data_IF_788684297509
#
_entry.id   IF_788684297509
#
_cell.length_a   1.000
_cell.length_b   1.000
_cell.length_c   1.000
_cell.angle_alpha   90.00
_cell.angle_beta   90.00
_cell.angle_gamma   90.00
#
_symmetry.space_group_name_H-M   'P 1'
#
loop_
_entity.id
_entity.type
_entity.pdbx_description
1 polymer ?
#
# COMPACT_ATOMS: atom_id res chain seq x y z
N UNK A 1 -1.91 -50.14 -35.46
CA UNK A 1 -0.72 -50.34 -34.28
C UNK A 1 -0.21 -48.80 -34.17
N UNK A 2 -1.02 -48.14 -33.64
CA UNK A 2 -0.01 -46.41 -33.18
C UNK A 2 -0.75 -46.02 -32.24
N UNK A 3 -0.18 -46.41 -30.97
CA UNK A 3 -0.74 -45.47 -29.22
C UNK A 3 -0.22 -44.48 -29.51
N UNK A 4 -1.45 -43.12 -29.11
CA UNK A 4 -1.00 -41.89 -29.24
C UNK A 4 -0.67 -41.56 -27.66
N UNK A 5 0.42 -41.22 -27.02
CA UNK A 5 0.81 -40.87 -26.08
C UNK A 5 0.48 -39.23 -25.39
N UNK A 6 -0.32 -39.62 -24.69
CA UNK A 6 -1.24 -38.29 -24.07
C UNK A 6 -0.05 -38.03 -23.23
N UNK A 7 0.76 -36.71 -23.43
CA UNK A 7 1.53 -35.95 -22.62
C UNK A 7 0.59 -35.19 -22.42
N UNK A 8 -0.06 -35.20 -20.83
CA UNK A 8 -0.73 -34.40 -20.30
C UNK A 8 0.52 -33.33 -19.72
N UNK A 9 0.53 -32.01 -19.74
CA UNK A 9 1.14 -30.93 -19.39
C UNK A 9 1.20 -31.21 -17.63
N UNK A 10 2.60 -31.80 -16.96
CA UNK A 10 2.48 -31.73 -15.66
C UNK A 10 3.01 -29.97 -15.44
N UNK A 11 1.61 -29.53 -14.73
CA UNK A 11 1.97 -27.95 -13.98
C UNK A 11 2.64 -28.27 -12.63
N UNK A 12 3.45 -27.63 -12.88
CA UNK A 12 4.46 -27.63 -12.15
C UNK A 12 3.71 -26.97 -10.68
N UNK A 13 3.84 -27.58 -9.40
CA UNK A 13 3.07 -26.67 -8.60
C UNK A 13 4.22 -26.10 -7.62
N UNK A 14 3.93 -25.21 -7.39
CA UNK A 14 5.28 -24.11 -7.11
C UNK A 14 5.19 -24.19 -5.61
N UNK A 15 5.89 -24.24 -4.94
CA UNK A 15 6.14 -24.41 -3.66
C UNK A 15 5.46 -22.75 -3.05
N UNK A 16 5.34 -22.85 -1.55
CA UNK A 16 4.68 -22.02 -0.97
C UNK A 16 5.42 -20.87 -0.98
N UNK A 17 7.20 -20.83 -0.83
CA UNK A 17 8.31 -19.78 -0.40
C UNK A 17 8.29 -19.39 -2.39
N UNK A 18 8.06 -20.46 -3.26
CA UNK A 18 8.02 -19.57 -5.04
C UNK A 18 6.60 -18.92 -4.99
N UNK A 19 5.74 -19.38 -4.97
CA UNK A 19 4.68 -17.98 -4.75
C UNK A 19 4.40 -16.83 -3.92
N UNK A 20 4.91 -17.08 -3.11
CA UNK A 20 5.36 -15.93 -2.12
C UNK A 20 6.20 -14.82 -2.96
N UNK A 21 7.58 -15.20 -3.45
CA UNK A 21 8.43 -14.74 -4.28
C UNK A 21 7.78 -14.24 -5.48
N UNK A 22 6.96 -15.13 -5.97
CA UNK A 22 6.37 -14.61 -7.12
C UNK A 22 5.50 -13.26 -7.10
N UNK A 23 4.91 -13.41 -5.84
CA UNK A 23 3.62 -12.82 -5.89
C UNK A 23 4.09 -11.31 -5.31
N UNK A 24 5.50 -11.32 -4.56
CA UNK A 24 6.21 -10.21 -3.93
C UNK A 24 6.49 -9.43 -5.06
N UNK A 25 6.97 -10.16 -6.26
CA UNK A 25 7.85 -9.73 -7.93
C UNK A 25 7.01 -9.15 -8.39
N UNK A 26 5.46 -9.35 -8.87
CA UNK A 26 4.25 -8.93 -8.84
C UNK A 26 4.13 -7.54 -8.17
N UNK A 27 4.32 -7.36 -7.09
CA UNK A 27 4.21 -6.26 -5.79
C UNK A 27 4.86 -5.69 -5.57
N UNK A 28 5.81 -5.59 -6.13
CA UNK A 28 7.13 -4.92 -5.52
C UNK A 28 7.29 -3.58 -5.04
N UNK A 29 6.28 -2.97 -4.70
CA UNK A 29 6.13 -1.90 -3.97
C UNK A 29 5.46 -2.63 -2.32
N UNK A 30 5.22 -3.96 -2.31
CA UNK A 30 4.53 -4.35 -1.29
C UNK A 30 2.77 -3.79 -1.51
N UNK A 31 2.33 -3.25 -2.54
CA UNK A 31 0.91 -3.11 -3.13
C UNK A 31 0.24 -4.65 -3.05
N UNK A 32 0.39 -5.53 -2.27
CA UNK A 32 -0.73 -6.56 -2.70
C UNK A 32 -2.07 -6.06 -2.60
N UNK A 33 -2.36 -6.93 -3.84
CA UNK A 33 -3.92 -6.79 -3.37
C UNK A 33 -4.68 -7.90 -2.99
N UNK A 34 -5.69 -7.89 -2.27
CA UNK A 34 -6.89 -8.11 -1.17
C UNK A 34 -5.37 -8.44 0.03
N UNK A 35 -4.62 -7.40 0.83
CA UNK A 35 -3.61 -7.22 1.53
C UNK A 35 -4.18 -7.79 3.12
N UNK A 36 -5.55 -7.31 3.05
CA UNK A 36 -6.58 -7.08 4.76
C UNK A 36 -7.13 -8.56 4.24
N UNK A 37 -7.39 -9.57 3.50
CA UNK A 37 -8.23 -10.54 3.65
C UNK A 37 -6.90 -11.81 3.32
N UNK A 38 -6.21 -11.70 2.46
CA UNK A 38 -5.01 -12.98 2.35
C UNK A 38 -3.83 -12.84 2.86
N UNK A 39 -3.10 -11.80 3.35
CA UNK A 39 -2.30 -11.48 3.88
C UNK A 39 -1.92 -11.19 5.59
N UNK A 40 -3.55 -10.55 5.91
CA UNK A 40 -3.61 -10.19 7.32
C UNK A 40 -4.55 -10.77 8.08
N UNK A 41 -4.27 -11.84 9.27
CA UNK A 41 -5.67 -12.25 9.85
C UNK A 41 -6.68 -11.04 10.24
N UNK A 42 -7.84 -11.57 10.10
CA UNK A 42 -8.64 -10.85 10.11
C UNK A 42 -9.24 -10.22 11.66
N UNK A 43 -8.61 -9.64 12.49
CA UNK A 43 -8.81 -9.15 13.82
C UNK A 43 -10.15 -7.50 13.53
N UNK A 44 -11.17 -7.87 14.46
CA UNK A 44 -12.41 -7.19 14.65
C UNK A 44 -12.65 -6.79 15.79
N UNK A 45 -11.95 -5.04 16.01
CA UNK A 45 -11.46 -4.33 15.06
C UNK A 45 -9.99 -4.88 15.09
N UNK A 46 -9.47 -3.68 13.76
CA UNK A 46 -7.76 -3.85 13.43
C UNK A 46 -7.54 -3.32 14.34
N UNK A 47 -6.43 -4.13 14.91
CA UNK A 47 -5.91 -4.34 16.25
C UNK A 47 -5.13 -2.69 16.15
N UNK A 48 -3.93 -2.43 15.07
CA UNK A 48 -3.51 -1.03 14.87
C UNK A 48 -4.57 0.10 15.12
N UNK A 49 -5.54 0.11 15.23
CA UNK A 49 -6.41 1.11 15.81
C UNK A 49 -6.03 0.92 17.01
N UNK A 50 -6.03 0.49 18.04
CA UNK A 50 -5.63 0.26 19.49
C UNK A 50 -4.48 1.31 19.87
N UNK A 51 -3.47 1.01 18.94
CA UNK A 51 -1.95 1.40 19.34
C UNK A 51 -2.42 2.96 18.39
N UNK A 52 -2.80 3.29 17.67
CA UNK A 52 -3.10 4.91 17.21
C UNK A 52 -3.38 5.90 17.64
N UNK A 53 -2.48 7.26 18.55
CA UNK A 53 -2.72 7.90 19.22
C UNK A 53 -3.61 8.87 18.85
N UNK A 54 -5.06 8.36 19.53
CA UNK A 54 -6.54 9.26 19.15
C UNK A 54 -6.06 10.60 19.69
N UNK A 55 -5.09 11.23 20.55
CA UNK A 55 -5.32 12.38 20.93
C UNK A 55 -4.56 13.31 19.55
N UNK A 56 -3.94 13.19 18.23
CA UNK A 56 -2.96 13.99 17.89
C UNK A 56 -4.30 13.58 16.28
N UNK A 57 -5.34 12.40 16.15
CA UNK A 57 -6.05 12.31 15.09
C UNK A 57 -7.25 12.72 15.28
N UNK A 58 -8.09 12.89 16.33
CA UNK A 58 -9.17 13.90 16.39
C UNK A 58 -9.36 15.54 15.58
N UNK A 59 -10.11 15.52 15.24
CA UNK A 59 -10.30 16.91 14.44
C UNK A 59 -8.99 16.92 13.23
N UNK A 60 -8.05 16.08 12.96
CA UNK A 60 -7.27 16.18 12.43
C UNK A 60 -7.16 15.98 10.99
N UNK A 61 -6.40 16.74 9.98
CA UNK A 61 -5.88 16.53 8.68
C UNK A 61 -5.18 15.58 8.20
N UNK A 62 -5.79 14.67 7.88
CA UNK A 62 -4.44 12.95 7.94
C UNK A 62 -3.79 12.71 6.32
N UNK A 63 -3.05 12.59 6.32
CA UNK A 63 -2.11 11.48 4.64
C UNK A 63 -1.74 10.37 5.40
N UNK A 64 -2.29 9.87 4.88
CA UNK A 64 -1.94 8.22 4.65
C UNK A 64 -1.14 7.92 3.55
N UNK A 65 -0.02 7.38 3.68
CA UNK A 65 0.97 6.99 3.32
C UNK A 65 0.95 5.51 2.65
N UNK A 66 0.36 5.32 1.78
CA UNK A 66 0.64 3.60 1.22
C UNK A 66 -0.79 3.40 1.73
N UNK A 67 -1.71 3.82 1.47
CA UNK A 67 -3.05 3.80 1.96
C UNK A 67 -3.78 2.41 1.54
N UNK A 68 -3.36 1.67 0.41
CA UNK A 68 -3.49 -0.19 -0.24
C UNK A 68 -5.22 0.51 -0.35
N UNK A 69 -5.90 -0.36 -0.55
CA UNK A 69 -7.42 -0.18 -0.74
C UNK A 69 -7.91 0.51 0.53
N UNK A 70 -7.51 1.27 0.79
CA UNK A 70 -8.70 2.23 1.98
C UNK A 70 -8.79 2.14 3.17
N UNK A 71 -8.48 0.55 3.16
CA UNK A 71 -9.46 0.22 4.36
C UNK A 71 -9.20 0.47 5.98
N UNK A 72 -7.57 0.97 6.03
CA UNK A 72 -7.45 1.39 7.24
C UNK A 72 -7.81 3.18 7.30
N UNK A 73 -7.51 3.38 6.33
CA UNK A 73 -7.71 5.10 6.32
C UNK A 73 -9.21 5.46 6.89
N UNK A 74 -9.97 4.34 6.33
CA UNK A 74 -11.37 5.06 6.73
C UNK A 74 -11.81 4.46 8.37
N UNK A 75 -11.24 3.10 8.67
CA UNK A 75 -11.04 2.98 9.56
C UNK A 75 -11.01 3.91 10.80
N UNK A 76 -9.45 4.51 10.47
CA UNK A 76 -8.90 5.56 11.45
C UNK A 76 -10.38 6.79 11.52
N UNK A 77 -10.46 7.55 10.29
CA UNK A 77 -11.40 8.70 10.54
C UNK A 77 -12.48 7.94 11.47
N UNK A 78 -13.38 7.21 11.02
CA UNK A 78 -14.66 6.66 11.87
C UNK A 78 -13.90 6.00 13.12
N UNK A 79 -12.83 5.34 13.66
CA UNK A 79 -12.60 5.55 15.00
C UNK A 79 -12.61 7.03 15.79
N UNK A 80 -11.35 7.30 15.19
CA UNK A 80 -11.00 8.72 16.03
C UNK A 80 -11.55 10.09 15.75
N UNK A 81 -12.56 10.18 14.46
CA UNK A 81 -12.97 11.31 14.12
C UNK A 81 -12.13 12.70 13.78
N UNK A 82 -10.96 11.95 12.77
CA UNK A 82 -10.29 12.81 12.00
C UNK A 82 -11.30 13.39 11.17
N UNK A 83 -11.08 15.00 10.85
CA UNK A 83 -11.63 16.07 10.48
C UNK A 83 -11.90 15.92 8.48
N UNK A 84 -10.46 15.13 8.22
CA UNK A 84 -10.37 14.72 7.09
C UNK A 84 -9.06 13.89 6.47
N UNK A 85 -9.28 13.27 5.36
CA UNK A 85 -7.90 12.39 5.04
C UNK A 85 -7.02 12.05 3.14
N UNK A 86 -6.60 12.35 2.88
CA UNK A 86 -6.04 12.07 1.82
C UNK A 86 -4.88 10.91 2.21
N UNK A 87 -6.08 9.37 1.16
CA UNK A 87 -4.87 8.32 1.26
C UNK A 87 -4.00 8.45 -0.12
N UNK A 88 -3.05 8.07 -0.22
CA UNK A 88 -2.19 7.94 -1.17
C UNK A 88 -1.38 6.40 -1.14
N UNK A 89 -1.36 5.82 -2.86
CA UNK A 89 -0.65 4.73 -3.07
C UNK A 89 -0.04 4.89 -4.43
N UNK A 90 0.33 4.17 -4.95
CA UNK A 90 1.39 4.11 -5.59
C UNK A 90 1.30 3.45 -6.69
N UNK A 91 -0.11 2.33 -5.94
CA UNK A 91 -0.44 1.17 -7.01
C UNK A 91 -1.86 1.85 -7.62
N UNK A 92 -2.06 2.46 -8.63
CA UNK A 92 -3.67 3.06 -9.07
C UNK A 92 -4.77 2.39 -9.21
N UNK A 93 -4.76 0.91 -9.46
CA UNK A 93 -5.69 0.20 -9.46
C UNK A 93 -6.38 -0.71 -8.11
N UNK A 94 -5.31 -0.09 -6.46
CA UNK A 94 -5.48 0.08 -5.43
C UNK A 94 -6.62 1.00 -5.23
N UNK A 95 -6.00 2.17 -5.39
CA UNK A 95 -6.94 3.81 -5.39
C UNK A 95 -7.87 3.43 -5.81
N UNK A 96 -8.50 2.87 -6.89
CA UNK A 96 -9.33 3.27 -7.33
C UNK A 96 -10.39 1.92 -6.84
N UNK A 97 -9.93 1.07 -6.46
CA UNK A 97 -10.98 -0.42 -5.39
C UNK A 97 -10.97 0.78 -4.01
N UNK A 98 -10.15 1.48 -3.41
CA UNK A 98 -10.41 2.17 -2.71
C UNK A 98 -11.19 3.38 -2.62
N UNK A 99 -11.60 4.33 -3.80
CA UNK A 99 -12.50 4.94 -4.67
C UNK A 99 -13.78 4.09 -4.47
N UNK A 100 -14.19 2.71 -4.83
CA UNK A 100 -15.42 2.51 -4.96
C UNK A 100 -15.61 1.54 -4.14
N UNK A 101 -14.93 1.29 -3.12
CA UNK A 101 -15.32 0.80 -1.66
C UNK A 101 -16.10 1.83 -0.62
N UNK A 102 -15.26 3.60 -0.70
CA UNK A 102 -15.56 4.31 0.46
C UNK A 102 -15.64 5.65 -0.89
N UNK A 103 -16.65 6.04 -1.87
CA UNK A 103 -17.47 6.64 -2.33
C UNK A 103 -17.29 7.87 -1.57
N UNK A 104 -17.74 7.87 0.06
CA UNK A 104 -18.38 9.06 0.18
C UNK A 104 -17.64 9.19 1.57
N UNK A 105 -17.11 10.40 1.97
CA UNK A 105 -16.82 10.39 3.53
C UNK A 105 -15.89 11.88 3.46
N UNK A 106 -15.06 12.27 4.42
CA UNK A 106 -14.30 13.14 4.67
C UNK A 106 -12.83 12.53 4.04
N UNK A 107 -13.01 11.30 3.34
CA UNK A 107 -11.68 11.28 2.75
C UNK A 107 -11.49 11.69 0.98
N UNK A 108 -10.31 11.63 0.56
CA UNK A 108 -10.22 11.32 -0.60
C UNK A 108 -9.22 10.46 -0.72
N UNK A 109 -9.28 9.77 -2.11
CA UNK A 109 -8.19 8.82 -2.61
C UNK A 109 -7.46 9.71 -3.68
N UNK A 110 -5.56 9.40 -3.87
CA UNK A 110 -4.88 9.81 -5.13
C UNK A 110 -4.12 8.79 -5.12
N UNK A 111 -3.74 8.49 -6.53
CA UNK A 111 -2.90 7.76 -7.16
C UNK A 111 -1.38 8.99 -6.96
N UNK A 112 -0.55 8.32 -5.85
CA UNK A 112 1.08 8.93 -6.12
C UNK A 112 2.01 8.33 -6.54
N UNK A 113 2.77 8.54 -7.36
CA UNK A 113 3.81 7.55 -8.04
C UNK A 113 4.95 8.87 -7.96
N UNK A 114 6.23 8.05 -7.05
CA UNK A 114 7.44 8.32 -7.13
C UNK A 114 7.59 8.94 -8.59
N UNK A 115 7.84 10.00 -9.21
CA UNK A 115 8.61 10.92 -10.05
C UNK A 115 9.85 10.07 -9.41
N UNK A 116 10.99 9.50 -10.53
CA UNK A 116 11.94 8.68 -10.55
C UNK A 116 13.12 9.84 -9.58
N UNK A 117 13.69 9.34 -9.03
CA UNK A 117 14.78 10.00 -8.15
C UNK A 117 15.51 10.71 -8.96
N UNK A 118 15.56 9.64 -10.18
CA UNK A 118 16.62 10.46 -11.42
C UNK A 118 16.08 12.18 -11.56
N UNK A 119 14.86 12.21 -11.64
CA UNK A 119 14.56 13.47 -11.65
C UNK A 119 14.30 14.53 -10.29
N UNK A 120 14.85 13.76 -9.51
CA UNK A 120 15.38 14.96 -7.86
C UNK A 120 17.22 15.17 -8.45
N UNK A 121 17.41 15.56 -9.50
CA UNK A 121 18.96 16.43 -9.49
C UNK A 121 19.16 17.44 -8.47
N UNK A 122 19.64 16.86 -7.06
CA UNK A 122 20.04 18.12 -6.71
C UNK A 122 20.49 19.05 -6.84
N UNK A 123 20.10 20.54 -6.82
CA UNK A 123 20.44 21.52 -7.66
C UNK A 123 21.84 22.05 -6.76
N UNK A 124 22.66 22.18 -7.91
CA UNK A 124 24.37 22.65 -7.53
C UNK A 124 24.32 23.43 -6.49
N UNK A 125 23.48 24.18 -5.92
CA UNK A 125 23.37 25.05 -4.38
C UNK A 125 23.08 24.58 -2.90
N UNK A 126 23.05 23.08 -3.64
CA UNK A 126 22.18 22.24 -2.40
C UNK A 126 23.41 21.32 -1.97
N UNK A 127 24.38 21.19 -2.39
CA UNK A 127 25.69 20.39 -2.68
C UNK A 127 26.32 20.91 -1.86
N UNK A 128 26.73 22.16 -1.44
CA UNK A 128 27.45 23.40 -0.82
C UNK A 128 27.06 22.99 1.00
N UNK A 129 26.38 23.08 1.30
CA UNK A 129 25.63 22.79 2.75
C UNK A 129 26.59 21.82 3.63
N UNK A 130 26.89 20.78 3.09
CA UNK A 130 27.39 19.42 4.02
C UNK A 130 28.50 19.11 4.35
N UNK A 131 29.74 20.32 4.11
CA UNK A 131 30.22 20.74 4.84
C UNK A 131 30.59 21.45 5.86
N UNK A 132 28.96 21.62 6.70
CA UNK A 132 29.07 22.23 7.90
C UNK A 132 28.58 21.50 8.87
N UNK A 133 28.71 20.31 8.66
CA UNK A 133 28.51 19.40 9.79
C UNK A 133 29.20 17.90 10.12
N UNK A 134 30.46 17.93 10.19
CA UNK A 134 30.88 17.10 10.86
C UNK A 134 32.28 17.55 11.96
N UNK A 135 31.87 17.40 12.74
CA UNK A 135 32.31 17.25 14.17
C UNK A 135 33.00 15.87 14.20
#
# INVERSE_FOLDING_TARGET
MAEACHHQPVAIELSKAERFKATHLAARHGNYHQYYSKFRAPTVPDVRLSILPSDILRNARVIDLGCNAGKLTHKAIAHYGAASSVGVDIDPWLVEQAKAAYPNGPYTFKHFNFVDASAYTVPRWASSTLSYYSL
#
